data_IF_633638751122
#
_entry.id   IF_633638751122
#
_cell.length_a   1.000
_cell.length_b   1.000
_cell.length_c   1.000
_cell.angle_alpha   90.00
_cell.angle_beta   90.00
_cell.angle_gamma   90.00
#
_symmetry.space_group_name_H-M   'P 1'
#
loop_
_entity.id
_entity.type
_entity.pdbx_description
1 polymer ?
#
# COMPACT_ATOMS: atom_id res chain seq x y z
N UNK A 1 -3.37 56.92 -13.81
CA UNK A 1 -3.47 55.64 -13.64
C UNK A 1 -3.97 55.61 -14.77
N UNK A 2 -2.89 53.77 -15.35
CA UNK A 2 -3.01 53.34 -16.76
C UNK A 2 -3.39 52.30 -16.05
N UNK A 3 -4.91 52.44 -17.08
CA UNK A 3 -5.67 50.76 -16.71
C UNK A 3 -4.94 49.53 -17.25
N UNK A 4 -4.53 48.54 -16.96
CA UNK A 4 -4.58 47.54 -17.17
C UNK A 4 -5.33 46.53 -18.27
N UNK A 5 -4.79 46.57 -19.80
CA UNK A 5 -5.65 46.24 -20.45
C UNK A 5 -5.58 44.39 -20.68
N UNK A 6 -6.72 44.34 -21.40
CA UNK A 6 -7.27 42.92 -21.55
C UNK A 6 -6.26 42.03 -21.12
N UNK A 7 -5.03 42.03 -21.80
CA UNK A 7 -4.00 40.62 -21.64
C UNK A 7 -3.27 40.82 -20.02
N UNK A 8 -3.20 42.40 -19.45
CA UNK A 8 -2.73 42.27 -18.29
C UNK A 8 -3.94 41.74 -17.03
N UNK A 9 -5.17 42.12 -17.55
CA UNK A 9 -6.47 41.18 -16.52
C UNK A 9 -6.86 39.66 -17.01
N UNK A 10 -6.17 39.09 -17.93
CA UNK A 10 -5.84 37.50 -18.15
C UNK A 10 -4.93 37.32 -17.75
N UNK A 11 -3.01 37.90 -17.69
CA UNK A 11 -2.08 37.48 -17.05
C UNK A 11 -2.60 37.22 -15.22
N UNK A 12 -3.13 38.34 -14.68
CA UNK A 12 -3.47 38.41 -13.40
C UNK A 12 -4.26 37.15 -12.99
N UNK A 13 -5.17 37.29 -14.08
CA UNK A 13 -6.05 36.20 -13.08
C UNK A 13 -5.47 34.41 -13.33
N UNK A 14 -4.91 34.27 -14.08
CA UNK A 14 -4.17 33.21 -14.72
C UNK A 14 -3.11 32.73 -13.46
N UNK A 15 -2.26 34.20 -13.13
CA UNK A 15 -1.49 34.15 -11.86
C UNK A 15 -1.53 34.03 -10.47
N UNK A 16 -3.05 34.52 -10.02
CA UNK A 16 -3.58 34.54 -9.31
C UNK A 16 -4.47 32.94 -9.05
N UNK A 17 -4.76 32.24 -10.22
CA UNK A 17 -5.83 30.72 -10.10
C UNK A 17 -4.44 29.88 -9.64
N UNK A 18 -3.05 30.23 -10.40
CA UNK A 18 -1.65 29.13 -10.30
C UNK A 18 -1.26 29.18 -9.07
N UNK A 19 -1.63 30.62 -8.31
CA UNK A 19 -1.25 30.64 -6.91
C UNK A 19 -1.93 29.88 -6.09
N UNK A 20 -3.40 30.24 -6.09
CA UNK A 20 -4.67 29.43 -5.64
C UNK A 20 -4.38 27.76 -5.44
N UNK A 21 -4.28 27.38 -6.89
CA UNK A 21 -3.96 26.04 -6.98
C UNK A 21 -2.56 25.74 -6.02
N UNK A 22 -1.36 26.04 -6.15
CA UNK A 22 -0.27 25.71 -5.53
C UNK A 22 -0.24 26.03 -4.09
N UNK A 23 -1.04 26.95 -3.49
CA UNK A 23 -1.37 26.98 -2.21
C UNK A 23 -2.46 26.02 -1.39
N UNK A 24 -3.07 25.32 -2.32
CA UNK A 24 -4.15 24.47 -2.15
C UNK A 24 -3.13 23.27 -2.36
N UNK A 25 -2.50 22.79 -3.25
CA UNK A 25 -1.49 21.57 -3.39
C UNK A 25 -0.65 21.67 -2.18
N UNK A 26 -0.04 22.74 -1.97
CA UNK A 26 1.25 22.87 -0.85
C UNK A 26 0.36 22.34 0.35
N UNK A 27 -1.15 22.73 0.91
CA UNK A 27 -1.65 23.18 2.12
C UNK A 27 -2.14 21.44 2.24
N UNK A 28 -3.03 20.97 1.31
CA UNK A 28 -3.42 19.73 1.35
C UNK A 28 -2.99 18.39 1.00
N UNK A 29 -1.56 18.46 0.57
CA UNK A 29 -0.33 17.19 0.91
C UNK A 29 0.31 17.17 1.63
N UNK A 30 0.21 17.67 2.85
CA UNK A 30 1.34 17.41 3.54
C UNK A 30 1.79 15.50 4.33
N UNK A 31 1.73 15.07 3.29
CA UNK A 31 2.48 13.71 3.47
C UNK A 31 2.62 13.10 2.03
N UNK A 32 2.61 13.57 0.67
CA UNK A 32 3.03 13.08 -0.56
C UNK A 32 4.54 13.51 -0.55
N UNK A 33 4.76 14.59 -0.09
CA UNK A 33 6.44 15.16 -0.35
C UNK A 33 7.08 14.24 -0.03
N UNK A 34 7.16 13.36 1.00
CA UNK A 34 8.08 12.16 1.88
C UNK A 34 8.43 11.11 0.71
N UNK A 35 7.96 10.69 -0.37
CA UNK A 35 7.72 9.91 -1.15
C UNK A 35 8.42 10.08 -3.06
N UNK A 36 9.25 9.92 -3.63
CA UNK A 36 9.48 10.21 -4.79
C UNK A 36 7.92 9.97 -5.90
N UNK A 37 7.82 10.84 -6.07
CA UNK A 37 6.79 11.27 -7.11
C UNK A 37 5.82 9.81 -8.13
N UNK A 38 7.14 9.38 -8.89
CA UNK A 38 7.57 8.25 -9.42
C UNK A 38 7.05 6.84 -8.74
N UNK A 39 7.36 6.82 -7.56
CA UNK A 39 6.48 5.89 -6.47
C UNK A 39 5.22 6.24 -5.71
N UNK A 40 4.58 7.31 -5.80
CA UNK A 40 3.05 7.39 -5.70
C UNK A 40 2.46 6.38 -6.65
N UNK A 41 1.58 5.30 -5.67
CA UNK A 41 0.48 4.53 -6.16
C UNK A 41 -0.86 5.26 -5.74
N UNK A 42 -1.88 5.12 -7.28
CA UNK A 42 -3.31 5.68 -7.11
C UNK A 42 -3.83 4.55 -5.97
N UNK A 43 -4.90 5.02 -4.58
CA UNK A 43 -5.66 3.95 -4.46
C UNK A 43 -6.59 3.53 -5.15
N UNK A 44 -6.46 2.08 -5.03
CA UNK A 44 -6.94 0.91 -5.83
C UNK A 44 -7.26 -0.10 -4.80
N UNK A 45 -8.81 -0.16 -4.73
CA UNK A 45 -8.73 -1.47 -3.78
C UNK A 45 -9.48 -2.72 -4.36
N UNK A 46 -8.31 -4.12 -3.71
CA UNK A 46 -8.51 -5.65 -4.65
C UNK A 46 -9.62 -5.79 -3.90
N UNK A 47 -10.55 -6.51 -5.24
CA UNK A 47 -11.74 -7.28 -5.36
C UNK A 47 -11.95 -8.15 -4.04
N UNK A 48 -12.87 -8.62 -3.86
CA UNK A 48 -13.59 -9.49 -2.81
C UNK A 48 -12.83 -10.69 -3.12
N UNK A 49 -12.87 -11.15 -4.49
CA UNK A 49 -11.97 -12.24 -4.96
C UNK A 49 -10.52 -12.41 -4.94
N UNK A 50 -9.99 -11.51 -5.09
CA UNK A 50 -8.18 -10.69 -4.77
C UNK A 50 -8.09 -11.14 -3.35
N UNK A 51 -9.08 -10.64 -2.35
CA UNK A 51 -8.75 -10.68 -0.76
C UNK A 51 -9.14 -12.04 -0.45
N UNK A 52 -9.64 -13.14 -1.05
CA UNK A 52 -10.05 -14.50 -0.96
C UNK A 52 -8.89 -15.04 -1.38
N UNK A 53 -8.38 -14.86 -2.75
CA UNK A 53 -6.78 -15.30 -2.89
C UNK A 53 -6.17 -15.47 -2.47
N UNK A 54 -5.83 -14.39 -1.70
CA UNK A 54 -4.32 -14.04 -1.27
C UNK A 54 -4.71 -14.34 0.02
N UNK A 55 -5.28 -14.37 1.03
CA UNK A 55 -5.86 -15.35 1.93
C UNK A 55 -5.75 -16.49 2.19
N UNK A 56 -6.27 -17.26 1.14
CA UNK A 56 -6.12 -18.49 0.77
C UNK A 56 -4.39 -18.84 0.43
N UNK A 57 -3.69 -18.20 0.22
CA UNK A 57 -2.16 -18.57 -0.07
C UNK A 57 -1.40 -18.13 1.15
N UNK A 58 -2.13 -17.32 2.15
CA UNK A 58 -1.47 -17.36 3.79
C UNK A 58 -2.07 -18.19 5.00
N UNK A 59 -3.29 -19.35 4.31
CA UNK A 59 -3.70 -19.94 5.25
C UNK A 59 -2.88 -21.18 6.09
N UNK A 60 -3.18 -21.08 6.97
CA UNK A 60 -2.08 -21.84 7.82
C UNK A 60 -0.92 -21.15 8.83
N UNK A 61 -0.42 -20.38 7.84
CA UNK A 61 0.77 -19.82 8.13
C UNK A 61 0.73 -18.83 9.85
N UNK A 62 1.62 -18.57 10.38
CA UNK A 62 1.74 -18.12 11.75
C UNK A 62 2.95 -17.00 11.61
N UNK A 63 2.89 -16.24 12.84
CA UNK A 63 3.58 -15.14 12.79
C UNK A 63 3.13 -13.44 12.49
N UNK A 64 4.11 -12.43 12.56
CA UNK A 64 3.67 -11.11 12.23
C UNK A 64 3.53 -10.74 10.58
N UNK A 65 2.04 -10.37 10.32
CA UNK A 65 1.36 -10.33 9.08
C UNK A 65 1.00 -9.04 8.52
N UNK A 66 1.51 -8.61 7.94
CA UNK A 66 1.60 -7.13 7.47
C UNK A 66 1.40 -6.31 5.81
N UNK A 67 0.62 -5.61 6.00
CA UNK A 67 -0.02 -5.29 4.34
C UNK A 67 0.95 -3.96 3.97
N UNK A 68 1.41 -3.81 3.14
CA UNK A 68 2.35 -2.58 2.71
C UNK A 68 1.59 -1.57 1.35
N UNK A 69 0.75 -0.53 1.85
CA UNK A 69 0.14 -0.05 1.17
C UNK A 69 -1.14 -0.32 1.33
N UNK A 70 -1.41 -0.77 2.98
CA UNK A 70 -2.76 -0.81 3.33
C UNK A 70 -4.33 -0.51 3.32
N UNK A 71 -4.39 0.88 2.23
CA UNK A 71 -5.44 1.43 1.75
C UNK A 71 -6.70 1.77 2.83
N UNK A 72 -7.84 0.83 2.74
CA UNK A 72 -8.56 0.59 3.29
C UNK A 72 -9.05 -0.50 4.82
N UNK A 73 -7.85 -0.77 4.70
CA UNK A 73 -7.30 -1.94 5.41
C UNK A 73 -8.01 -3.43 5.36
N UNK A 74 -8.92 -3.50 4.25
CA UNK A 74 -9.44 -4.71 4.23
C UNK A 74 -8.55 -6.07 4.19
N UNK A 75 -7.64 -5.82 3.36
CA UNK A 75 -6.77 -7.13 3.54
C UNK A 75 -6.22 -7.60 5.02
N UNK A 76 -6.05 -6.39 5.93
CA UNK A 76 -5.77 -6.49 7.27
C UNK A 76 -6.68 -7.18 7.87
N UNK A 77 -7.86 -6.62 7.73
CA UNK A 77 -8.93 -7.11 8.62
C UNK A 77 -9.35 -8.63 8.31
N UNK A 78 -9.03 -8.75 6.91
CA UNK A 78 -9.82 -10.27 6.59
C UNK A 78 -8.43 -11.35 6.71
N UNK A 79 -7.17 -10.88 6.71
CA UNK A 79 -6.06 -11.41 7.50
C UNK A 79 -5.92 -11.70 8.87
N UNK A 80 -6.40 -10.91 9.68
CA UNK A 80 -6.68 -11.28 11.45
C UNK A 80 -7.87 -11.96 11.40
N UNK A 81 -9.21 -11.78 10.82
CA UNK A 81 -10.56 -12.80 10.82
C UNK A 81 -9.84 -14.39 10.79
N UNK A 82 -9.22 -14.61 9.68
CA UNK A 82 -8.29 -15.85 9.45
C UNK A 82 -7.32 -16.14 10.59
N UNK A 83 -6.81 -15.28 11.69
CA UNK A 83 -6.12 -16.22 12.24
C UNK A 83 -4.68 -15.78 12.46
N UNK A 84 -4.52 -14.78 11.19
CA UNK A 84 -3.06 -14.37 11.09
C UNK A 84 -3.05 -13.32 12.12
N UNK A 85 -2.31 -13.52 12.77
CA UNK A 85 -1.80 -12.72 14.12
C UNK A 85 -0.12 -12.37 14.39
N UNK A 86 0.34 -11.19 14.83
CA UNK A 86 -0.42 -9.86 14.77
C UNK A 86 -0.68 -9.53 13.38
N UNK A 87 -1.59 -8.56 13.08
CA UNK A 87 -1.76 -8.41 11.67
C UNK A 87 -1.88 -6.50 11.72
N UNK A 88 -0.97 -6.04 11.19
CA UNK A 88 -0.60 -4.98 10.75
C UNK A 88 -1.18 -3.93 9.51
N UNK A 89 -1.62 -3.17 9.04
CA UNK A 89 -1.74 -2.47 7.90
C UNK A 89 -0.41 -1.15 8.14
N UNK A 90 0.27 -0.61 6.89
CA UNK A 90 1.16 0.39 6.75
C UNK A 90 0.88 1.75 5.78
N UNK A 91 -0.25 2.67 5.36
CA UNK A 91 -0.49 3.51 4.41
C UNK A 91 -0.04 4.64 5.40
N UNK A 92 0.44 5.85 4.23
CA UNK A 92 0.46 6.84 4.07
C UNK A 92 -0.64 7.93 4.05
N UNK A 93 -1.60 7.34 3.31
CA UNK A 93 -2.62 8.91 3.12
C UNK A 93 -3.57 8.57 4.40
N UNK A 94 -3.62 9.85 5.07
CA UNK A 94 -4.55 9.53 6.67
C UNK A 94 -5.84 9.44 6.38
N UNK A 95 -7.07 9.94 5.23
CA UNK A 95 -8.36 9.31 5.09
C UNK A 95 -8.62 7.97 5.20
N UNK A 96 -7.03 7.10 4.18
CA UNK A 96 -7.06 5.90 3.79
C UNK A 96 -7.00 5.08 5.73
N UNK A 97 -6.40 5.78 6.24
CA UNK A 97 -5.97 5.42 7.69
C UNK A 97 -7.37 5.55 9.04
N UNK A 98 -8.08 6.75 7.99
CA UNK A 98 -9.45 6.71 9.31
C UNK A 98 -10.18 6.00 8.24
N UNK A 99 -10.58 5.55 7.26
CA UNK A 99 -11.16 4.65 6.94
C UNK A 99 -11.33 3.24 7.44
N UNK A 100 -9.74 2.71 7.31
CA UNK A 100 -9.32 1.40 7.70
C UNK A 100 -9.78 1.20 9.05
N UNK A 101 -9.04 1.81 10.03
CA UNK A 101 -9.76 2.38 11.64
C UNK A 101 -11.60 2.24 11.85
N UNK A 102 -12.19 2.89 10.89
CA UNK A 102 -13.68 2.90 10.89
C UNK A 102 -14.26 1.56 10.55
N UNK A 103 -13.19 1.06 9.30
CA UNK A 103 -14.32 -0.40 9.64
C UNK A 103 -13.66 -1.46 10.61
N UNK A 104 -12.48 -1.46 11.26
CA UNK A 104 -12.15 -1.85 11.87
C UNK A 104 -13.25 -2.01 13.05
N UNK A 105 -13.20 -0.56 13.81
CA UNK A 105 -14.41 -0.48 14.61
C UNK A 105 -15.88 -1.13 14.55
N UNK A 106 -16.15 -0.78 13.03
CA UNK A 106 -17.53 -1.29 12.43
C UNK A 106 -17.68 -2.55 12.70
N UNK A 107 -16.53 -3.48 12.09
CA UNK A 107 -16.35 -4.89 12.73
C UNK A 107 -16.37 -5.56 13.58
N UNK A 108 -16.02 -5.09 15.38
CA UNK A 108 -15.42 -4.90 16.57
C UNK A 108 -14.03 -5.29 16.84
N UNK A 109 -13.65 -5.09 16.00
CA UNK A 109 -11.74 -5.08 15.45
C UNK A 109 -10.87 -4.16 15.98
N UNK A 110 -11.40 -3.17 15.94
CA UNK A 110 -10.59 -1.78 16.69
C UNK A 110 -9.94 -2.47 18.30
N UNK A 111 -8.59 -2.14 17.90
CA UNK A 111 -7.30 -2.61 18.82
C UNK A 111 -6.87 -3.73 18.49
N UNK A 112 -7.65 -4.60 17.70
CA UNK A 112 -7.23 -6.19 17.75
C UNK A 112 -6.31 -6.50 16.19
N UNK A 113 -6.19 -4.83 15.32
CA UNK A 113 -5.89 -4.56 14.35
C UNK A 113 -4.85 -3.64 14.54
N UNK A 114 -3.96 -3.13 13.68
CA UNK A 114 -3.23 -1.83 13.89
C UNK A 114 -2.68 -1.42 12.39
N UNK A 115 -3.57 -0.20 11.82
CA UNK A 115 -2.77 0.84 10.91
C UNK A 115 -2.24 2.17 11.32
N UNK A 116 -1.07 2.14 10.70
CA UNK A 116 0.17 2.71 10.96
C UNK A 116 0.38 3.75 10.15
N UNK A 117 0.17 5.38 10.85
CA UNK A 117 0.62 5.84 9.18
C UNK A 117 2.10 5.79 9.13
N UNK A 118 2.86 5.07 8.55
CA UNK A 118 4.21 5.02 8.20
C UNK A 118 4.58 4.83 6.70
N UNK A 119 5.67 5.35 6.42
CA UNK A 119 6.45 4.66 4.58
C UNK A 119 7.10 3.64 4.87
N UNK A 120 6.33 2.20 4.20
CA UNK A 120 6.84 1.50 3.97
C UNK A 120 7.96 1.04 3.24
N UNK A 121 8.75 2.38 2.99
CA UNK A 121 10.44 2.06 2.67
C UNK A 121 10.78 2.41 4.22
N UNK A 122 10.86 2.45 5.24
CA UNK A 122 11.26 3.02 6.60
C UNK A 122 11.13 2.12 7.32
N UNK A 123 9.66 1.32 7.54
CA UNK A 123 9.41 0.19 8.35
C UNK A 123 10.30 -0.94 8.33
N UNK A 124 10.89 -1.28 9.70
CA UNK A 124 11.70 -2.57 9.68
C UNK A 124 10.62 -3.85 9.35
N UNK A 125 11.27 -4.79 8.47
CA UNK A 125 10.68 -5.88 8.42
C UNK A 125 10.78 -7.20 8.89
N UNK A 126 11.86 -7.25 9.36
CA UNK A 126 13.05 -8.39 10.06
C UNK A 126 12.17 -9.33 11.25
N UNK A 127 10.94 -9.25 11.58
CA UNK A 127 10.06 -9.55 12.11
C UNK A 127 8.77 -10.05 11.37
N UNK A 128 8.83 -9.99 10.28
CA UNK A 128 7.32 -9.99 9.45
C UNK A 128 7.63 -11.39 8.92
N UNK A 129 6.69 -12.38 9.05
CA UNK A 129 6.64 -13.53 8.45
C UNK A 129 5.41 -13.90 7.35
N UNK A 130 4.94 -13.04 7.43
CA UNK A 130 3.53 -12.68 6.26
C UNK A 130 3.48 -11.26 5.90
N UNK A 131 3.77 -11.05 4.50
CA UNK A 131 3.82 -9.38 3.58
C UNK A 131 2.77 -9.76 2.45
N UNK A 132 1.95 -8.72 2.35
CA UNK A 132 0.52 -8.66 1.59
C UNK A 132 0.85 -7.47 1.10
N UNK A 133 1.19 -7.25 -0.41
CA UNK A 133 1.79 -6.59 -1.50
C UNK A 133 0.33 -5.94 -2.75
N UNK A 134 0.05 -5.06 -2.14
CA UNK A 134 -1.15 -4.64 -3.85
C UNK A 134 -0.50 -3.55 -4.16
N UNK A 135 0.51 -3.42 -5.15
CA UNK A 135 1.01 -2.38 -5.48
C UNK A 135 1.48 -2.25 -6.74
N UNK A 136 1.67 -0.76 -7.88
CA UNK A 136 1.85 -0.58 -9.15
C UNK A 136 3.45 -1.76 -9.73
N UNK A 137 3.02 -1.83 -11.00
CA UNK A 137 4.62 -2.28 -11.37
C UNK A 137 5.94 -1.29 -11.19
N UNK A 138 5.78 -0.49 -11.52
CA UNK A 138 7.15 0.79 -11.11
C UNK A 138 7.54 0.21 -9.74
N UNK A 139 6.61 -0.23 -8.67
CA UNK A 139 7.13 -0.01 -7.47
C UNK A 139 7.79 -1.59 -7.14
N UNK A 140 7.39 -2.51 -7.91
CA UNK A 140 7.77 -3.99 -7.30
C UNK A 140 9.36 -4.55 -7.43
N UNK A 141 10.70 -3.64 -8.08
CA UNK A 141 11.12 -3.67 -8.36
C UNK A 141 12.50 -3.38 -7.14
N UNK A 142 11.89 -1.97 -6.43
CA UNK A 142 12.90 -1.33 -5.26
C UNK A 142 12.42 -2.33 -4.25
N UNK A 143 11.06 -2.70 -4.43
CA UNK A 143 10.81 -2.86 -3.27
C UNK A 143 11.35 -4.88 -3.24
N UNK A 144 11.14 -5.17 -4.09
CA UNK A 144 11.74 -6.76 -4.22
C UNK A 144 13.34 -6.84 -3.52
N UNK A 145 13.85 -5.81 -3.94
CA UNK A 145 15.56 -5.52 -2.80
C UNK A 145 14.79 -4.99 -1.42
N UNK A 146 13.86 -4.51 -1.40
CA UNK A 146 13.84 -4.02 0.15
C UNK A 146 13.52 -5.64 0.92
N UNK A 147 12.69 -6.72 0.47
CA UNK A 147 11.89 -7.66 0.93
C UNK A 147 12.98 -8.63 1.37
N UNK A 148 13.70 -8.95 0.11
CA UNK A 148 15.03 -9.59 -0.14
C UNK A 148 16.08 -9.45 1.37
N UNK A 149 16.46 -8.22 1.41
CA UNK A 149 17.45 -7.51 2.50
C UNK A 149 16.72 -7.60 3.83
N UNK A 150 15.72 -7.43 4.08
CA UNK A 150 15.11 -7.16 5.39
C UNK A 150 14.41 -8.65 6.00
N UNK A 151 13.21 -9.56 5.01
CA UNK A 151 12.96 -10.54 5.59
C UNK A 151 13.24 -12.25 5.91
N UNK A 152 12.95 -12.60 7.07
CA UNK A 152 13.29 -13.91 7.53
C UNK A 152 13.40 -14.79 5.98
N UNK A 153 13.83 -15.40 6.68
CA UNK A 153 14.15 -16.67 5.42
C UNK A 153 12.53 -17.42 5.62
N UNK A 154 12.35 -17.55 6.28
CA UNK A 154 10.82 -18.19 6.45
C UNK A 154 9.67 -17.41 5.87
N UNK A 155 9.64 -15.93 6.06
CA UNK A 155 8.82 -15.23 5.41
C UNK A 155 7.95 -15.77 3.95
N UNK A 156 6.63 -15.17 3.73
CA UNK A 156 5.76 -15.62 2.83
C UNK A 156 5.62 -13.79 2.42
N UNK A 157 5.84 -13.70 1.15
CA UNK A 157 5.21 -12.61 0.60
C UNK A 157 3.90 -12.99 -0.52
N UNK A 158 2.84 -12.41 -0.09
CA UNK A 158 1.81 -12.79 -1.63
C UNK A 158 1.61 -11.33 -2.02
N UNK A 159 1.46 -10.98 -3.35
CA UNK A 159 1.61 -10.20 -4.39
C UNK A 159 0.37 -10.09 -5.10
N UNK A 160 -0.57 -9.01 -5.15
CA UNK A 160 -1.79 -9.06 -5.26
C UNK A 160 -1.58 -8.22 -7.03
N UNK A 161 -2.17 -8.76 -8.21
CA UNK A 161 -2.40 -7.89 -9.38
C UNK A 161 -0.84 -7.98 -10.75
N UNK A 162 0.05 -8.06 -9.93
CA UNK A 162 1.16 -7.66 -10.33
C UNK A 162 1.95 -8.72 -9.62
N UNK A 163 2.49 -9.73 -10.24
CA UNK A 163 3.70 -10.24 -9.80
C UNK A 163 5.12 -9.65 -9.42
N UNK A 164 5.92 -10.02 -8.70
CA UNK A 164 7.43 -9.65 -8.76
C UNK A 164 8.48 -9.76 -9.86
N UNK A 165 8.61 -8.94 -11.17
CA UNK A 165 9.40 -9.46 -12.29
C UNK A 165 10.36 -10.15 -12.19
N UNK A 166 11.50 -10.60 -11.43
CA UNK A 166 12.64 -11.01 -11.26
C UNK A 166 12.64 -12.52 -10.18
N UNK A 167 11.10 -12.60 -9.70
CA UNK A 167 11.42 -13.79 -8.39
C UNK A 167 10.16 -14.88 -9.15
N UNK A 168 10.78 -15.56 -8.84
CA UNK A 168 10.14 -17.13 -9.52
C UNK A 168 8.76 -17.77 -8.37
N UNK A 169 7.45 -17.38 -8.74
CA UNK A 169 6.40 -17.41 -7.65
C UNK A 169 6.21 -19.13 -7.30
N UNK A 170 6.28 -19.66 -5.87
CA UNK A 170 5.68 -20.51 -5.00
C UNK A 170 4.50 -20.82 -5.32
N UNK A 171 3.55 -20.34 -5.56
CA UNK A 171 2.20 -20.69 -5.75
C UNK A 171 1.45 -19.56 -6.73
N UNK A 172 0.35 -19.21 -7.39
CA UNK A 172 -0.16 -18.58 -7.91
C UNK A 172 -1.87 -19.42 -7.52
N UNK A 173 -2.74 -17.99 -7.66
CA UNK A 173 -4.21 -18.36 -7.59
C UNK A 173 -4.79 -17.54 -8.12
N UNK A 174 -5.89 -17.81 -8.69
CA UNK A 174 -6.83 -17.18 -9.64
C UNK A 174 -6.44 -16.73 -11.03
N UNK A 175 -7.13 -15.25 -11.88
CA UNK A 175 -6.88 -15.27 -13.06
C UNK A 175 -7.27 -13.70 -13.02
N UNK A 176 -6.87 -12.95 -14.40
CA UNK A 176 -6.81 -11.77 -14.76
C UNK A 176 -6.52 -10.46 -13.67
N UNK A 177 -7.24 -9.87 -13.35
CA UNK A 177 -7.12 -8.78 -12.44
C UNK A 177 -7.57 -9.06 -11.06
N UNK A 178 -7.58 -10.59 -10.57
CA UNK A 178 -8.18 -11.50 -9.71
C UNK A 178 -7.01 -12.61 -8.70
N UNK A 179 -5.95 -12.20 -10.28
CA UNK A 179 -4.98 -13.01 -9.75
C UNK A 179 -3.64 -12.57 -8.65
N UNK A 180 -3.56 -13.28 -7.69
CA UNK A 180 -2.40 -13.25 -7.00
C UNK A 180 -1.05 -14.35 -6.59
N UNK A 181 0.43 -13.84 -6.91
CA UNK A 181 1.43 -14.84 -6.23
C UNK A 181 1.60 -14.80 -5.04
N UNK A 182 2.51 -16.08 -4.96
CA UNK A 182 3.16 -16.02 -3.17
C UNK A 182 4.72 -16.38 -3.53
N UNK A 183 5.37 -15.95 -2.53
CA UNK A 183 6.89 -16.21 -2.72
C UNK A 183 7.75 -16.20 -1.82
N UNK A 184 8.10 -17.63 -1.50
CA UNK A 184 8.80 -18.01 -0.16
C UNK A 184 10.52 -17.39 0.35
N UNK A 185 10.42 -16.86 0.96
CA UNK A 185 11.91 -15.58 0.67
C UNK A 185 13.07 -16.38 0.69
N UNK A 186 13.66 -17.65 1.14
CA UNK A 186 14.29 -19.21 1.32
C UNK A 186 14.41 -19.28 -0.17
N UNK A 187 13.28 -19.66 -0.98
CA UNK A 187 13.63 -19.95 -2.43
C UNK A 187 13.44 -19.24 -3.40
N UNK A 188 13.59 -18.07 -3.51
CA UNK A 188 13.89 -16.39 -3.78
C UNK A 188 15.23 -15.87 -3.81
N UNK A 189 15.66 -16.60 -2.44
CA UNK A 189 17.48 -16.64 -1.94
C UNK A 189 18.26 -17.13 -2.50
N UNK A 190 17.92 -18.70 -2.98
CA UNK A 190 18.63 -19.69 -3.94
C UNK A 190 18.93 -19.22 -5.72
#
# INVERSE_FOLDING_TARGET
GGALGGRGLLALAVASGAAVWATWAVLLMPGFRRVPLRLQVPYQPSSPRQVANTLALLRGRAGKTVDLGSGDGRLVLEAYKQGLRPALGYELNPWLLCLANYRAWKAGYHGKVSFLKKDLWKVNLSDCHNVIVFLAPSVKPPLATKLLAELPDDARVVAGRYPFPSWSPSSTLGQGLDQVWAYDIKEVRR
#
